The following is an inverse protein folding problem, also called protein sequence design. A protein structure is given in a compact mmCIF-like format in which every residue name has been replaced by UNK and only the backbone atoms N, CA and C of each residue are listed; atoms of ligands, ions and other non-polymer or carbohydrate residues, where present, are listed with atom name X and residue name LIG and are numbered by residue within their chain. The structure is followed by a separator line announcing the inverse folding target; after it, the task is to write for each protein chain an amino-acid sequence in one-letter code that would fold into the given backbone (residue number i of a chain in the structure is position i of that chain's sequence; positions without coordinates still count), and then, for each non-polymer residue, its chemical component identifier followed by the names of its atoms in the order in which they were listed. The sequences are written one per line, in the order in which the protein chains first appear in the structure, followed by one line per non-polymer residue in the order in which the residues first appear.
data_IF_130710348569
#
_entry.id   IF_130710348569
#
_cell.length_a   1.000
_cell.length_b   1.000
_cell.length_c   1.000
_cell.angle_alpha   90.00
_cell.angle_beta   90.00
_cell.angle_gamma   90.00
#
_symmetry.space_group_name_H-M   'P 1'
#
loop_
_entity.id
_entity.type
_entity.pdbx_description
1 polymer ?
#
# COMPACT_ATOMS: atom_id res chain seq x y z
N UNK A 1 5.60 4.95 -80.02
CA UNK A 1 5.39 3.70 -79.35
C UNK A 1 5.96 3.68 -78.23
N UNK A 2 4.84 3.03 -77.13
CA UNK A 2 5.58 2.01 -76.36
C UNK A 2 6.21 3.19 -74.60
N UNK A 3 5.28 3.53 -73.77
CA UNK A 3 5.70 3.92 -72.55
C UNK A 3 6.29 2.86 -71.82
N UNK A 4 6.99 2.71 -71.03
CA UNK A 4 6.77 1.86 -69.39
C UNK A 4 7.17 2.16 -68.33
N UNK A 5 6.67 3.29 -67.34
CA UNK A 5 7.39 3.28 -66.24
C UNK A 5 7.35 2.19 -64.94
N UNK A 6 8.54 1.56 -64.23
CA UNK A 6 8.42 0.70 -63.21
C UNK A 6 9.47 1.26 -62.69
N UNK A 7 9.83 1.18 -61.15
CA UNK A 7 8.34 1.01 -60.18
C UNK A 7 9.56 0.33 -59.11
N UNK A 8 9.50 1.46 -58.38
CA UNK A 8 10.04 1.26 -56.85
C UNK A 8 9.99 -0.14 -56.39
N UNK A 9 11.46 -0.67 -55.91
CA UNK A 9 11.19 -2.23 -55.04
C UNK A 9 10.59 -1.79 -53.74
N UNK A 10 9.26 -2.28 -53.72
CA UNK A 10 8.68 -2.49 -51.99
C UNK A 10 9.38 -3.47 -51.48
N UNK A 11 10.24 -3.53 -50.81
CA UNK A 11 10.22 -4.37 -49.44
C UNK A 11 9.66 -5.29 -48.81
N UNK A 12 8.65 -6.40 -49.46
CA UNK A 12 7.12 -7.08 -48.19
C UNK A 12 7.92 -7.44 -47.16
N UNK A 13 8.07 -6.29 -46.44
CA UNK A 13 7.83 -7.16 -44.70
C UNK A 13 6.30 -7.90 -44.65
N UNK A 14 6.38 -9.11 -44.64
CA UNK A 14 5.30 -10.01 -44.07
C UNK A 14 5.97 -10.47 -42.99
N UNK A 15 4.76 -10.22 -42.11
CA UNK A 15 5.14 -9.99 -40.81
C UNK A 15 5.18 -11.41 -40.26
N UNK A 16 5.75 -12.29 -40.47
CA UNK A 16 5.97 -13.66 -39.57
C UNK A 16 4.75 -13.34 -38.47
N UNK A 17 3.75 -13.61 -38.79
CA UNK A 17 2.45 -13.89 -37.97
C UNK A 17 2.80 -15.60 -36.86
N UNK A 18 3.05 -15.69 -35.93
CA UNK A 18 3.54 -16.66 -35.25
C UNK A 18 2.52 -17.51 -35.43
N UNK A 19 2.07 -18.29 -36.41
CA UNK A 19 1.49 -19.64 -36.13
C UNK A 19 0.07 -19.82 -34.96
N UNK A 20 -0.56 -19.17 -34.07
CA UNK A 20 -1.51 -19.49 -33.38
C UNK A 20 -2.81 -19.65 -34.62
N UNK A 21 -3.18 -18.75 -35.36
CA UNK A 21 -4.34 -18.82 -36.19
C UNK A 21 -4.40 -20.47 -37.14
N UNK A 22 -3.08 -20.35 -37.48
CA UNK A 22 -2.93 -21.67 -38.20
C UNK A 22 -2.44 -22.98 -37.97
N UNK A 23 -2.68 -23.36 -36.41
CA UNK A 23 -2.74 -23.69 -36.36
C UNK A 23 -4.15 -24.32 -35.62
N UNK A 24 -4.97 -23.52 -34.82
CA UNK A 24 -6.14 -23.53 -34.62
C UNK A 24 -6.95 -23.98 -35.72
N UNK A 25 -7.13 -23.62 -37.20
CA UNK A 25 -7.45 -23.97 -37.98
C UNK A 25 -7.33 -25.15 -38.74
N UNK A 26 -6.28 -25.66 -39.01
CA UNK A 26 -5.81 -26.74 -38.96
C UNK A 26 -6.55 -28.17 -38.06
N UNK A 27 -6.18 -27.71 -36.28
CA UNK A 27 -7.13 -28.69 -35.43
C UNK A 27 -8.76 -28.76 -35.99
N UNK A 28 -9.14 -27.86 -36.19
CA UNK A 28 -10.05 -27.62 -36.14
C UNK A 28 -10.99 -28.44 -37.39
N UNK A 29 -10.37 -28.74 -38.28
CA UNK A 29 -10.81 -29.51 -39.69
C UNK A 29 -10.22 -30.85 -40.04
N UNK A 30 -9.88 -31.29 -38.61
CA UNK A 30 -9.26 -33.09 -39.25
C UNK A 30 -9.52 -33.57 -37.64
N UNK A 31 -9.90 -32.86 -36.58
CA UNK A 31 -10.29 -33.71 -35.76
C UNK A 31 -10.73 -32.84 -34.09
N UNK A 32 -12.56 -32.42 -35.01
CA UNK A 32 -13.45 -31.74 -34.33
C UNK A 32 -13.44 -31.79 -32.45
N UNK A 33 -13.39 -32.53 -32.44
CA UNK A 33 -13.47 -33.27 -31.04
C UNK A 33 -12.08 -33.01 -29.83
N UNK A 34 -11.04 -33.12 -30.25
CA UNK A 34 -9.60 -32.35 -29.98
C UNK A 34 -9.51 -30.79 -29.56
N UNK A 35 -10.24 -29.93 -30.98
CA UNK A 35 -10.13 -28.81 -31.25
C UNK A 35 -11.01 -28.25 -29.41
N UNK A 36 -12.43 -29.07 -29.86
CA UNK A 36 -13.18 -28.73 -28.58
C UNK A 36 -12.85 -29.18 -27.40
N UNK A 37 -12.02 -30.21 -26.94
CA UNK A 37 -11.67 -30.35 -26.05
C UNK A 37 -10.01 -29.36 -25.65
N UNK A 38 -9.35 -28.67 -26.26
CA UNK A 38 -8.50 -27.98 -25.98
C UNK A 38 -8.88 -26.64 -25.60
N UNK A 39 -9.74 -26.37 -26.28
CA UNK A 39 -10.64 -25.23 -26.21
C UNK A 39 -11.12 -25.23 -24.44
N UNK A 40 -12.07 -26.31 -24.63
CA UNK A 40 -12.39 -26.42 -22.35
C UNK A 40 -11.73 -26.24 -21.90
N UNK A 41 -10.37 -27.16 -22.15
CA UNK A 41 -8.70 -27.37 -21.10
C UNK A 41 -8.05 -25.77 -20.72
N UNK A 42 -8.49 -24.90 -22.12
CA UNK A 42 -7.75 -23.30 -22.13
C UNK A 42 -8.72 -22.45 -21.40
N UNK A 43 -9.85 -22.77 -21.69
CA UNK A 43 -10.69 -21.66 -20.90
C UNK A 43 -10.93 -22.41 -19.55
N UNK A 44 -10.84 -23.13 -19.11
CA UNK A 44 -10.58 -23.57 -17.60
C UNK A 44 -9.53 -23.37 -16.79
N UNK A 45 -8.64 -23.35 -17.35
CA UNK A 45 -6.96 -23.21 -16.88
C UNK A 45 -7.23 -21.59 -17.03
N UNK A 46 -7.62 -20.34 -17.75
CA UNK A 46 -7.73 -18.98 -17.34
C UNK A 46 -8.69 -18.89 -16.72
N UNK A 47 -9.29 -19.78 -16.17
CA UNK A 47 -10.57 -19.58 -15.21
C UNK A 47 -9.98 -19.44 -13.78
N UNK A 48 -9.47 -20.71 -13.19
CA UNK A 48 -8.55 -20.86 -12.59
C UNK A 48 -7.88 -20.26 -11.97
N UNK A 49 -7.01 -20.09 -13.28
CA UNK A 49 -5.61 -18.62 -13.24
C UNK A 49 -5.94 -17.06 -12.78
N UNK A 50 -7.41 -16.70 -13.37
CA UNK A 50 -8.30 -15.63 -12.89
C UNK A 50 -8.77 -15.59 -11.33
N UNK A 51 -9.46 -16.82 -11.00
CA UNK A 51 -9.32 -17.01 -9.81
C UNK A 51 -8.46 -16.92 -8.46
N UNK A 52 -7.49 -18.02 -8.78
CA UNK A 52 -5.87 -17.66 -7.69
C UNK A 52 -5.68 -15.91 -8.00
N UNK A 53 -5.88 -15.09 -9.41
CA UNK A 53 -5.16 -14.32 -9.33
C UNK A 53 -6.17 -13.36 -8.58
N UNK A 54 -7.80 -13.28 -8.57
CA UNK A 54 -8.51 -12.83 -7.45
C UNK A 54 -7.53 -12.91 -5.82
N UNK A 55 -7.92 -13.66 -5.44
CA UNK A 55 -7.61 -14.36 -4.22
C UNK A 55 -5.91 -13.70 -3.56
N UNK A 56 -4.57 -13.39 -4.58
CA UNK A 56 -3.80 -13.17 -4.59
C UNK A 56 -3.80 -11.82 -4.43
N UNK A 57 -4.10 -10.27 -5.08
CA UNK A 57 -4.73 -9.39 -5.01
C UNK A 57 -4.88 -8.65 -3.40
N UNK A 58 -6.00 -9.40 -2.87
CA UNK A 58 -6.57 -9.53 -1.67
C UNK A 58 -5.39 -9.64 -0.68
N UNK A 59 -4.44 -10.67 -0.29
CA UNK A 59 -2.76 -11.25 -0.08
C UNK A 59 -2.25 -10.49 -0.10
N UNK A 60 -1.61 -10.16 -0.80
CA UNK A 60 -0.96 -8.59 -1.31
C UNK A 60 -1.33 -7.61 -0.95
N UNK A 61 -2.32 -6.87 -0.67
CA UNK A 61 -3.32 -6.12 0.11
C UNK A 61 -3.16 -6.17 1.40
N UNK A 62 -3.20 -6.90 2.34
CA UNK A 62 -3.12 -7.46 3.55
C UNK A 62 -1.40 -7.59 4.20
N UNK A 63 -0.61 -7.99 2.96
CA UNK A 63 0.93 -7.76 3.35
C UNK A 63 1.32 -6.50 3.56
N UNK A 64 0.70 -5.72 2.68
CA UNK A 64 1.20 -3.65 2.46
C UNK A 64 0.89 -3.69 3.93
N UNK A 65 -0.58 -3.41 4.23
CA UNK A 65 -0.88 -2.78 5.09
C UNK A 65 -0.30 -3.62 6.70
N UNK A 66 -0.21 -5.05 6.69
CA UNK A 66 0.96 -4.92 7.86
C UNK A 66 2.01 -4.64 8.34
N UNK A 67 2.63 -4.96 6.91
CA UNK A 67 3.85 -3.58 6.37
C UNK A 67 4.22 -2.48 7.31
N UNK A 68 3.20 -1.56 6.80
CA UNK A 68 2.89 -0.65 7.08
C UNK A 68 2.37 0.11 8.49
N UNK A 69 1.41 -0.77 9.03
CA UNK A 69 1.38 -1.53 10.21
C UNK A 69 2.45 -1.26 11.37
N UNK A 70 3.04 -2.47 10.83
CA UNK A 70 4.60 -2.31 11.62
C UNK A 70 5.62 -1.38 11.77
N UNK A 71 6.00 -0.62 10.62
CA UNK A 71 6.46 0.73 10.12
C UNK A 71 6.01 1.31 11.40
N UNK A 72 4.77 1.94 10.92
CA UNK A 72 4.51 2.90 11.81
C UNK A 72 4.15 2.80 13.49
N UNK A 73 4.00 1.40 13.25
CA UNK A 73 4.22 1.23 15.32
C UNK A 73 5.42 1.40 15.61
N UNK A 74 6.59 1.10 15.21
CA UNK A 74 7.75 1.48 15.35
C UNK A 74 8.21 2.86 15.66
N UNK A 75 8.08 3.42 14.14
CA UNK A 75 8.14 5.19 14.49
C UNK A 75 7.36 5.92 15.57
N UNK A 76 6.06 5.39 15.91
CA UNK A 76 5.09 6.02 17.06
C UNK A 76 5.82 5.93 17.96
N UNK A 77 6.59 4.81 18.39
CA UNK A 77 6.93 3.72 19.63
C UNK A 77 8.53 4.69 19.68
N UNK A 78 9.18 5.00 18.87
CA UNK A 78 10.33 5.67 18.27
C UNK A 78 10.07 7.04 18.87
N UNK A 79 9.19 7.46 18.31
CA UNK A 79 8.77 9.25 18.86
C UNK A 79 8.78 9.64 20.43
N UNK A 80 7.93 8.58 20.85
CA UNK A 80 7.32 8.31 22.04
C UNK A 80 8.79 7.76 23.10
N UNK A 81 10.13 7.46 22.39
CA UNK A 81 10.78 6.85 23.88
C UNK A 81 12.21 8.39 23.20
N UNK A 82 11.86 8.88 22.20
CA UNK A 82 12.81 10.44 22.23
C UNK A 82 12.37 11.38 23.32
N UNK A 83 10.88 11.77 22.97
CA UNK A 83 10.30 12.72 24.01
C UNK A 83 10.45 12.62 25.02
N UNK A 84 10.71 11.11 25.76
CA UNK A 84 10.61 10.36 27.52
C UNK A 84 12.19 10.80 27.65
N UNK A 85 13.06 11.23 26.65
CA UNK A 85 14.73 10.69 26.04
C UNK A 85 15.09 12.56 26.90
N UNK A 86 14.58 13.38 25.78
CA UNK A 86 14.35 14.20 25.92
C UNK A 86 13.77 15.65 26.92
N UNK A 87 12.41 14.54 27.93
CA UNK A 87 12.07 15.37 28.96
C UNK A 87 13.22 15.29 29.91
N UNK A 88 13.98 14.34 30.18
CA UNK A 88 15.48 14.27 31.14
C UNK A 88 16.79 14.55 30.87
N UNK A 89 16.91 15.41 29.61
CA UNK A 89 18.02 16.21 29.49
C UNK A 89 17.80 17.11 30.45
N UNK A 90 19.19 17.82 31.12
CA UNK A 90 19.20 18.71 31.48
C UNK A 90 19.23 19.88 30.71
N UNK A 91 18.21 21.07 31.29
CA UNK A 91 18.68 22.59 29.75
C UNK A 91 19.07 23.32 30.61
N UNK A 92 20.25 24.31 29.56
CA UNK A 92 20.88 25.41 30.46
C UNK A 92 20.05 26.53 30.78
N UNK A 93 19.36 26.60 32.38
CA UNK A 93 18.68 27.83 32.92
C UNK A 93 20.25 28.90 32.70
N UNK A 94 20.08 29.70 32.05
CA UNK A 94 20.51 31.13 31.89
C UNK A 94 19.99 31.45 33.30
N UNK A 95 21.33 31.31 34.45
CA UNK A 95 20.62 31.87 35.71
C UNK A 95 20.31 33.21 35.73
N UNK A 96 19.12 33.41 36.10
CA UNK A 96 18.30 34.85 36.23
C UNK A 96 19.44 35.69 37.34
N UNK A 97 19.43 36.59 36.94
CA UNK A 97 20.50 37.48 37.70
C UNK A 97 20.09 37.82 38.66
N UNK A 98 19.61 37.22 39.98
CA UNK A 98 19.39 37.96 41.35
C UNK A 98 19.78 39.20 41.59
N UNK A 99 18.92 39.87 41.79
CA UNK A 99 19.40 41.40 41.69
C UNK A 99 19.89 41.26 43.43
N UNK A 100 20.63 41.24 43.64
CA UNK A 100 21.56 41.03 44.64
C UNK A 100 22.14 42.45 45.02
N UNK A 101 21.36 42.68 45.69
CA UNK A 101 21.79 44.35 46.23
C UNK A 101 22.75 44.98 46.79
N UNK A 102 22.89 46.14 46.22
CA UNK A 102 24.39 47.35 46.72
C UNK A 102 25.63 46.21 47.32
N UNK A 103 26.56 47.10 46.23
CA UNK A 103 28.21 46.61 46.96
C UNK A 103 29.22 46.48 46.00
N UNK A 104 30.08 47.76 45.50
CA UNK A 104 30.67 47.83 44.86
C UNK A 104 31.82 46.32 45.04
N UNK A 105 32.22 45.34 44.55
CA UNK A 105 32.96 44.58 44.24
C UNK A 105 33.49 43.97 43.52
N UNK A 106 34.34 43.62 42.84
CA UNK A 106 35.66 43.89 42.17
C UNK A 106 35.02 42.65 41.12
N UNK A 107 35.61 42.63 39.91
CA UNK A 107 35.03 42.10 38.59
C UNK A 107 36.34 40.77 38.90
N UNK A 108 36.33 39.63 39.49
CA UNK A 108 37.16 38.42 40.04
C UNK A 108 36.01 37.67 38.71
N UNK A 109 36.18 37.39 37.85
CA UNK A 109 35.93 36.52 36.44
C UNK A 109 36.30 35.24 37.05
N UNK A 110 35.50 34.07 37.44
CA UNK A 110 36.30 33.08 37.25
C UNK A 110 36.70 32.42 36.22
N UNK A 111 37.89 32.29 35.85
CA UNK A 111 38.51 31.57 34.74
C UNK A 111 38.54 29.57 35.11
N UNK A 112 37.00 29.65 35.15
CA UNK A 112 36.50 28.44 35.20
C UNK A 112 35.70 28.22 33.71
N UNK A 113 35.98 27.74 32.87
CA UNK A 113 35.15 26.91 31.98
C UNK A 113 34.99 26.15 31.97
N UNK A 114 33.28 26.57 32.62
CA UNK A 114 32.60 25.32 32.23
C UNK A 114 32.05 25.12 30.44
N UNK A 115 32.47 24.46 29.90
CA UNK A 115 31.67 23.74 28.47
C UNK A 115 30.72 24.24 28.87
N UNK A 116 30.32 25.51 27.95
CA UNK A 116 28.54 25.73 27.76
C UNK A 116 28.16 24.89 26.93
N UNK A 117 27.28 24.26 27.39
CA UNK A 117 26.02 23.06 27.31
C UNK A 117 25.66 22.62 26.01
N UNK A 118 26.91 22.22 24.91
CA UNK A 118 27.38 21.30 24.15
C UNK A 118 26.71 20.71 24.20
N UNK A 119 27.24 19.92 25.42
CA UNK A 119 26.81 18.01 26.16
C UNK A 119 25.14 17.68 25.99
N UNK A 120 24.73 18.48 26.18
CA UNK A 120 22.78 18.65 26.13
C UNK A 120 22.39 18.78 24.69
N UNK A 121 22.80 19.89 23.53
CA UNK A 121 22.36 19.11 22.25
C UNK A 121 23.33 18.15 21.92
N UNK A 122 24.66 17.87 22.04
CA UNK A 122 24.61 16.79 21.66
C UNK A 122 23.93 15.41 22.29
N UNK A 123 23.40 15.26 23.43
CA UNK A 123 22.49 14.02 23.46
C UNK A 123 21.25 14.42 23.25
N UNK A 124 20.89 15.40 22.77
CA UNK A 124 19.59 15.35 22.43
C UNK A 124 19.50 14.67 20.57
N UNK A 125 21.03 15.46 20.02
CA UNK A 125 20.60 14.52 18.89
C UNK A 125 21.10 13.20 18.56
N UNK A 126 21.76 12.43 19.70
CA UNK A 126 22.54 11.63 20.22
C UNK A 126 20.61 10.44 20.24
N UNK A 127 20.59 11.11 21.31
CA UNK A 127 18.92 10.95 21.53
C UNK A 127 17.99 10.57 20.07
N UNK A 128 17.82 11.65 19.47
CA UNK A 128 17.27 11.63 18.35
C UNK A 128 17.60 10.16 17.26
N UNK A 129 19.10 10.16 16.77
CA UNK A 129 19.59 9.02 15.93
C UNK A 129 19.51 7.78 16.72
N UNK A 130 19.08 7.51 18.14
CA UNK A 130 19.47 5.98 18.71
C UNK A 130 18.10 5.57 18.63
N UNK A 131 17.05 6.24 18.50
CA UNK A 131 15.38 6.32 18.79
C UNK A 131 14.80 6.31 16.81
N UNK A 132 14.85 7.80 16.47
CA UNK A 132 14.43 7.59 15.66
C UNK A 132 14.87 7.34 14.13
N UNK A 133 16.00 7.25 14.19
CA UNK A 133 17.08 6.97 12.95
C UNK A 133 17.26 5.73 13.30
N UNK A 134 17.61 4.94 14.31
CA UNK A 134 17.50 3.68 14.46
C UNK A 134 16.35 2.83 14.01
N UNK A 135 15.51 3.47 14.14
CA UNK A 135 14.33 2.06 13.32
C UNK A 135 14.99 1.46 12.31
N UNK A 136 14.54 0.02 12.03
CA UNK A 136 14.55 -0.64 11.06
C UNK A 136 14.96 -0.51 10.09
N UNK A 137 14.10 0.37 9.08
CA UNK A 137 13.54 0.95 7.63
C UNK A 137 13.87 2.35 7.47
N UNK A 138 14.38 3.05 8.62
CA UNK A 138 14.92 4.47 8.16
C UNK A 138 15.78 4.20 7.29
N UNK A 139 17.26 3.57 6.80
CA UNK A 139 18.24 3.73 6.01
C UNK A 139 17.50 2.94 4.74
N UNK A 140 16.57 2.13 4.94
CA UNK A 140 16.13 1.60 3.00
C UNK A 140 14.93 2.73 3.11
N UNK A 141 14.18 3.09 3.89
CA UNK A 141 12.83 3.83 3.43
C UNK A 141 13.42 5.89 2.79
N UNK A 142 13.88 6.26 3.91
CA UNK A 142 14.27 7.30 4.02
C UNK A 142 15.99 8.14 3.88
N UNK A 143 17.21 6.94 4.33
CA UNK A 143 18.16 7.55 4.28
C UNK A 143 18.38 8.79 4.29
N UNK A 144 18.21 9.75 5.24
CA UNK A 144 18.19 10.77 5.41
C UNK A 144 19.23 11.45 6.44
N UNK A 145 19.55 12.86 6.29
CA UNK A 145 20.35 13.75 7.44
C UNK A 145 19.69 13.87 8.71
N UNK A 146 20.01 13.87 9.88
CA UNK A 146 19.34 14.38 11.07
C UNK A 146 18.79 15.50 10.72
N UNK A 147 19.28 17.26 9.88
CA UNK A 147 18.85 17.83 9.69
C UNK A 147 17.62 17.82 8.76
N UNK A 148 17.78 17.41 7.92
CA UNK A 148 16.48 17.08 7.18
C UNK A 148 15.27 15.92 7.89
N UNK A 149 15.62 14.80 8.43
CA UNK A 149 14.29 14.85 9.29
C UNK A 149 13.89 15.27 9.89
N UNK A 150 14.78 16.11 10.97
CA UNK A 150 13.74 16.87 11.52
C UNK A 150 13.27 18.09 11.11
N UNK A 151 13.55 18.19 10.10
CA UNK A 151 13.36 19.96 9.64
C UNK A 151 11.52 19.41 9.32
N UNK A 152 11.43 18.16 8.29
CA UNK A 152 10.41 17.63 8.21
C UNK A 152 9.41 16.75 9.23
N UNK A 153 9.98 16.76 9.61
CA UNK A 153 9.01 16.12 11.21
C UNK A 153 8.36 17.65 12.06
N UNK A 154 9.21 18.27 12.60
CA UNK A 154 9.38 19.04 13.60
C UNK A 154 9.44 20.49 13.06
N UNK A 155 10.11 20.92 11.81
CA UNK A 155 10.49 22.35 10.97
C UNK A 155 12.03 22.46 10.79
N UNK A 156 12.03 23.61 9.81
CA UNK A 156 13.39 23.17 9.63
C UNK A 156 14.30 24.94 10.96
N UNK A 157 13.30 25.46 11.46
CA UNK A 157 14.41 26.37 12.40
C UNK A 157 14.51 25.59 13.70
N UNK A 158 13.46 24.63 13.98
CA UNK A 158 14.08 23.28 15.34
C UNK A 158 15.23 22.45 14.26
N UNK A 159 15.36 22.17 13.43
CA UNK A 159 16.81 21.21 12.44
C UNK A 159 18.05 22.48 12.86
N UNK A 160 17.52 23.32 12.54
CA UNK A 160 18.85 23.99 12.38
C UNK A 160 19.43 24.57 13.40
N UNK A 161 18.95 24.83 14.58
CA UNK A 161 19.29 24.91 16.14
C UNK A 161 19.75 23.70 16.44
N UNK A 162 19.50 22.25 16.10
CA UNK A 162 20.15 21.12 16.37
C UNK A 162 20.96 20.60 15.80
N UNK A 163 21.37 21.37 14.99
CA UNK A 163 22.86 21.57 13.98
C UNK A 163 23.83 22.49 14.35
N UNK A 164 23.53 23.67 14.88
CA UNK A 164 24.24 24.57 15.38
C UNK A 164 25.02 24.41 16.32
N UNK A 165 26.87 24.58 15.57
CA UNK A 165 28.02 23.95 16.24
C UNK A 165 28.02 25.55 17.27
N UNK A 166 28.65 24.73 19.08
CA UNK A 166 28.85 25.84 19.58
C UNK A 166 27.14 26.23 20.59
N UNK A 167 26.21 25.43 20.05
CA UNK A 167 24.76 25.94 20.79
C UNK A 167 24.44 25.07 21.99
N UNK A 168 23.12 25.92 22.69
CA UNK A 168 23.03 25.14 23.71
C UNK A 168 21.73 24.80 24.20
N UNK A 169 21.37 23.75 24.45
CA UNK A 169 20.37 23.14 24.94
C UNK A 169 19.15 23.79 25.71
N UNK A 170 18.10 24.87 24.70
CA UNK A 170 17.57 25.67 25.88
C UNK A 170 16.18 25.27 26.41
N UNK A 171 16.09 25.58 27.58
CA UNK A 171 14.56 24.70 28.23
C UNK A 171 13.21 25.12 26.87
N UNK A 172 13.08 26.47 25.98
CA UNK A 172 12.59 26.42 25.03
C UNK A 172 12.71 25.40 23.68
N UNK A 173 13.99 25.17 23.78
CA UNK A 173 14.21 24.18 22.51
C UNK A 173 14.28 22.73 23.12
N UNK A 174 14.15 22.56 23.95
CA UNK A 174 13.91 20.99 24.89
C UNK A 174 12.58 20.80 24.48
N UNK A 175 11.37 21.81 25.07
CA UNK A 175 10.03 21.70 24.73
C UNK A 175 9.28 21.62 23.65
N UNK A 176 9.87 22.51 22.69
CA UNK A 176 9.86 22.27 21.17
C UNK A 176 10.02 21.40 20.80
N UNK A 177 10.79 20.28 20.94
CA UNK A 177 11.46 18.83 20.81
C UNK A 177 10.70 17.89 21.39
N UNK A 178 10.21 18.51 22.50
CA UNK A 178 9.36 16.98 23.41
C UNK A 178 7.72 17.34 22.81
N UNK A 179 7.74 18.36 22.16
CA UNK A 179 6.00 18.49 21.47
C UNK A 179 6.09 18.08 20.29
N UNK A 180 7.30 18.26 19.65
CA UNK A 180 6.90 17.90 18.18
C UNK A 180 7.28 16.26 18.21
N UNK A 181 7.98 15.77 18.92
CA UNK A 181 7.88 14.50 18.97
C UNK A 181 6.46 13.44 19.57
N UNK A 182 5.82 14.61 20.57
CA UNK A 182 4.20 14.06 20.71
C UNK A 182 3.39 14.20 19.90
N UNK A 183 3.62 15.27 18.93
CA UNK A 183 3.18 15.38 18.00
C UNK A 183 2.47 14.57 16.48
N UNK A 184 3.88 14.27 16.10
CA UNK A 184 4.66 13.28 15.59
C UNK A 184 4.24 11.59 16.08
N UNK A 185 3.93 11.43 17.21
CA UNK A 185 3.95 10.22 17.78
C UNK A 185 2.06 9.69 17.92
N UNK A 186 1.17 11.14 18.11
CA UNK A 186 -0.33 10.86 18.03
C UNK A 186 -0.11 11.70 16.05
N UNK A 187 0.26 11.74 15.22
CA UNK A 187 -0.17 11.81 13.81
C UNK A 187 -0.22 10.00 13.57
N UNK A 188 1.16 9.79 14.21
CA UNK A 188 1.24 7.92 13.75
C UNK A 188 0.73 6.98 14.62
N UNK A 189 -0.44 7.17 15.71
CA UNK A 189 -1.63 6.88 16.04
C UNK A 189 -3.22 7.29 15.56
N UNK A 190 -2.74 8.37 14.64
CA UNK A 190 -4.05 8.42 14.37
C UNK A 190 -3.60 7.42 12.70
N UNK A 191 -2.74 7.64 11.57
CA UNK A 191 -2.68 6.90 11.11
C UNK A 191 -3.25 5.29 11.11
N UNK A 192 -2.57 4.89 12.30
CA UNK A 192 -2.33 3.68 12.76
C UNK A 192 -3.88 3.06 12.80
N UNK A 193 -5.02 3.90 13.35
CA UNK A 193 -6.23 4.01 13.14
C UNK A 193 -7.13 3.86 11.88
N UNK A 194 -6.56 4.64 10.45
CA UNK A 194 -6.94 4.65 9.35
C UNK A 194 -6.69 3.14 8.75
N UNK A 195 -5.08 2.70 9.10
CA UNK A 195 -5.03 1.70 8.54
C UNK A 195 -6.01 0.12 9.14
N UNK A 196 -6.11 -0.09 10.27
CA UNK A 196 -6.62 -0.68 10.78
C UNK A 196 -8.35 -0.49 10.23
N UNK A 197 -8.95 0.66 9.77
CA UNK A 197 -10.55 0.65 9.31
C UNK A 197 -9.48 -0.07 7.55
N UNK A 198 -8.62 0.21 6.75
CA UNK A 198 -9.21 -0.61 5.66
C UNK A 198 -8.50 -1.46 5.78
N UNK A 199 -7.92 -2.05 6.95
CA UNK A 199 -6.95 -3.64 7.12
C UNK A 199 -9.10 -4.01 7.44
N UNK A 200 -9.72 -3.58 8.68
CA UNK A 200 -11.31 -4.48 8.40
C UNK A 200 -11.94 -4.27 7.23
N UNK A 201 -11.86 -2.99 6.09
CA UNK A 201 -12.29 -3.27 4.94
C UNK A 201 -11.77 -4.19 3.65
N UNK A 202 -10.36 -4.48 3.95
CA UNK A 202 -9.80 -6.06 3.12
C UNK A 202 -10.08 -7.13 3.43
N UNK A 203 -10.67 -7.23 5.08
CA UNK A 203 -11.45 -8.64 5.53
C UNK A 203 -12.68 -8.73 5.02
N UNK A 204 -13.53 -7.78 5.17
CA UNK A 204 -14.82 -7.42 4.74
C UNK A 204 -14.91 -8.09 3.29
N UNK A 205 -14.13 -7.57 2.51
CA UNK A 205 -14.16 -7.92 0.93
C UNK A 205 -13.76 -9.40 0.76
N UNK A 206 -12.82 -9.69 1.31
CA UNK A 206 -12.64 -11.26 1.41
C UNK A 206 -13.47 -12.14 1.67
N UNK A 207 -14.24 -11.51 2.62
CA UNK A 207 -15.62 -12.27 3.28
C UNK A 207 -16.46 -12.37 2.37
N UNK A 208 -16.78 -11.75 1.23
CA UNK A 208 -17.85 -11.77 0.02
C UNK A 208 -17.22 -12.24 -0.98
N UNK A 209 -15.60 -11.64 -1.27
CA UNK A 209 -15.41 -12.69 -2.59
C UNK A 209 -14.70 -13.98 -2.53
N UNK A 210 -14.26 -14.49 -1.70
CA UNK A 210 -13.75 -15.91 -1.89
C UNK A 210 -15.37 -16.57 -2.07
N UNK A 211 -16.49 -16.58 -1.13
CA UNK A 211 -16.90 -17.64 -1.28
C UNK A 211 -17.78 -17.53 -2.76
N UNK A 212 -17.66 -16.59 -3.25
CA UNK A 212 -18.04 -15.92 -4.82
C UNK A 212 -17.12 -16.90 -5.63
N UNK A 213 -15.97 -17.30 -5.56
CA UNK A 213 -15.25 -17.70 -5.99
C UNK A 213 -15.28 -19.32 -6.13
N UNK A 214 -15.27 -19.68 -4.72
CA UNK A 214 -15.25 -20.77 -4.55
C UNK A 214 -16.82 -21.27 -5.50
N UNK A 215 -17.49 -20.80 -5.32
CA UNK A 215 -19.03 -21.46 -5.85
C UNK A 215 -18.50 -21.04 -6.97
N UNK A 216 -18.03 -20.11 -7.65
CA UNK A 216 -18.04 -19.97 -9.36
C UNK A 216 -16.68 -21.11 -10.01
N UNK A 217 -15.95 -21.72 -9.11
CA UNK A 217 -15.14 -22.78 -9.23
C UNK A 217 -15.59 -24.27 -9.37
N UNK A 218 -16.75 -24.22 -8.01
CA UNK A 218 -17.37 -25.25 -8.16
C UNK A 218 -18.08 -25.87 -9.12
N UNK A 219 -19.19 -24.90 -9.56
CA UNK A 219 -19.39 -24.90 -11.28
C UNK A 219 -18.89 -25.56 -12.43
N UNK A 220 -17.54 -25.27 -12.60
CA UNK A 220 -16.68 -25.04 -13.47
C UNK A 220 -15.84 -26.62 -13.32
N UNK A 221 -15.53 -27.13 -12.07
CA UNK A 221 -14.97 -28.15 -11.56
C UNK A 221 -16.02 -29.36 -11.72
N UNK A 222 -17.33 -29.25 -11.73
CA UNK A 222 -18.49 -30.05 -11.88
C UNK A 222 -18.40 -30.51 -13.47
N UNK A 223 -19.19 -32.20 -13.16
CA UNK A 223 -19.64 -32.63 -14.49
C UNK A 223 -21.31 -31.67 -14.80
N UNK A 224 -21.36 -30.74 -15.32
CA UNK A 224 -22.82 -30.60 -15.72
C UNK A 224 -23.60 -31.27 -16.62
N UNK A 225 -22.96 -32.49 -17.41
CA UNK A 225 -23.70 -33.31 -18.46
C UNK A 225 -24.30 -34.47 -17.38
N UNK A 226 -24.22 -34.28 -15.60
CA UNK A 226 -24.87 -35.15 -15.13
C UNK A 226 -25.83 -34.60 -14.01
N UNK A 227 -25.81 -32.93 -13.93
CA UNK A 227 -26.58 -32.00 -13.59
C UNK A 227 -27.96 -32.28 -13.18
N UNK A 228 -29.00 -31.81 -12.53
CA UNK A 228 -30.29 -32.05 -13.35
C UNK A 228 -30.42 -30.27 -13.24
N UNK A 229 -31.88 -30.65 -14.13
CA UNK A 229 -32.05 -29.35 -13.85
C UNK A 229 -32.25 -28.39 -12.89
N UNK A 230 -32.95 -28.96 -11.44
CA UNK A 230 -33.13 -28.25 -10.51
C UNK A 230 -31.66 -27.97 -9.84
N UNK A 231 -30.37 -28.67 -10.12
CA UNK A 231 -29.13 -28.37 -10.04
C UNK A 231 -28.75 -27.13 -10.23
N UNK A 232 -28.93 -26.91 -11.80
CA UNK A 232 -28.55 -25.81 -12.56
C UNK A 232 -29.09 -24.88 -11.71
N UNK A 233 -30.61 -24.79 -11.40
CA UNK A 233 -31.48 -22.89 -11.52
C UNK A 233 -31.05 -23.19 -10.04
N UNK A 234 -30.53 -23.85 -9.07
CA UNK A 234 -29.95 -23.67 -8.02
C UNK A 234 -28.65 -22.91 -7.87
N UNK A 235 -27.54 -23.88 -8.67
CA UNK A 235 -26.17 -22.84 -9.16
C UNK A 235 -26.01 -21.72 -9.38
N UNK A 236 -27.28 -21.30 -10.58
CA UNK A 236 -27.52 -20.26 -10.67
C UNK A 236 -27.56 -19.16 -9.77
N UNK A 237 -28.98 -19.11 -9.18
CA UNK A 237 -29.47 -18.80 -8.16
C UNK A 237 -28.66 -18.32 -7.30
N UNK A 238 -27.54 -19.01 -6.70
CA UNK A 238 -26.30 -19.08 -5.95
C UNK A 238 -25.50 -17.73 -6.29
N UNK A 239 -25.10 -17.96 -7.61
CA UNK A 239 -24.05 -17.04 -8.53
C UNK A 239 -24.62 -15.57 -8.73
N UNK A 240 -26.10 -15.36 -8.93
CA UNK A 240 -27.12 -14.43 -8.71
C UNK A 240 -26.50 -14.07 -7.49
N UNK A 241 -27.40 -14.53 -6.19
CA UNK A 241 -26.61 -13.54 -5.01
C UNK A 241 -25.56 -13.23 -5.26
N UNK A 242 -24.67 -14.21 -5.12
CA UNK A 242 -23.23 -14.29 -5.00
C UNK A 242 -22.79 -12.49 -5.98
N UNK A 243 -23.10 -12.07 -7.27
CA UNK A 243 -23.27 -10.92 -8.39
C UNK A 243 -23.56 -10.26 -7.36
N UNK A 244 -24.87 -9.82 -7.08
CA UNK A 244 -25.48 -8.88 -6.22
C UNK A 244 -24.57 -8.76 -4.98
N UNK A 245 -23.73 -9.47 -4.38
CA UNK A 245 -23.09 -8.78 -2.84
C UNK A 245 -21.71 -8.04 -3.68
N UNK A 246 -21.21 -8.89 -4.42
CA UNK A 246 -19.80 -8.18 -5.03
C UNK A 246 -19.65 -6.79 -5.70
N UNK A 247 -21.37 -6.51 -6.79
CA UNK A 247 -21.71 -5.37 -7.05
C UNK A 247 -21.88 -4.50 -5.92
N UNK A 248 -22.94 -4.69 -4.85
CA UNK A 248 -22.63 -3.70 -4.00
C UNK A 248 -21.41 -3.49 -3.23
N UNK A 249 -20.35 -4.59 -2.71
CA UNK A 249 -19.12 -4.28 -2.71
C UNK A 249 -18.43 -3.53 -3.46
N UNK A 250 -18.10 -3.45 -4.36
CA UNK A 250 -17.79 -2.58 -5.57
C UNK A 250 -18.05 -0.79 -5.55
N UNK A 251 -19.68 -1.48 -5.52
CA UNK A 251 -19.95 0.20 -4.83
C UNK A 251 -20.10 1.27 -4.47
N UNK A 252 -20.00 0.73 -2.88
CA UNK A 252 -19.46 0.78 -1.49
C UNK A 252 -17.79 1.09 -1.84
N UNK A 253 -17.01 0.38 -2.18
CA UNK A 253 -15.86 1.15 -2.05
C UNK A 253 -15.28 2.29 -3.36
N UNK A 254 -16.10 2.10 -4.47
CA UNK A 254 -16.52 2.73 -5.09
C UNK A 254 -16.72 4.57 -4.43
N UNK A 255 -17.71 4.72 -3.87
CA UNK A 255 -18.36 5.41 -2.85
C UNK A 255 -17.08 5.66 -1.88
N UNK A 256 -16.64 5.63 -1.46
CA UNK A 256 -15.93 5.61 -0.03
C UNK A 256 -14.51 6.23 -0.76
N UNK A 257 -14.06 5.78 -2.08
CA UNK A 257 -12.69 6.30 -2.71
C UNK A 257 -13.21 7.89 -3.10
N UNK A 258 -14.17 7.99 -3.49
CA UNK A 258 -14.71 9.21 -3.99
C UNK A 258 -15.30 9.82 -3.26
N UNK A 259 -15.85 9.68 -2.01
CA UNK A 259 -16.22 10.94 -0.99
C UNK A 259 -15.06 11.15 0.11
N UNK A 260 -13.98 10.38 -0.12
CA UNK A 260 -12.75 11.01 0.41
C UNK A 260 -12.11 12.12 -0.52
N UNK A 261 -12.50 13.09 -0.30
CA UNK A 261 -11.92 14.50 -1.16
C UNK A 261 -10.91 14.74 -0.62
N UNK A 262 -9.97 15.27 -1.39
CA UNK A 262 -8.64 15.22 -0.81
C UNK A 262 -7.29 14.93 -0.99
N UNK A 263 -6.53 15.14 -0.29
CA UNK A 263 -5.07 15.01 -0.05
C UNK A 263 -5.07 13.19 0.12
N UNK A 264 -6.24 12.33 0.50
CA UNK A 264 -6.61 10.49 0.53
C UNK A 264 -6.33 10.46 -1.00
N UNK A 265 -6.33 10.95 -2.17
CA UNK A 265 -6.12 10.27 -3.34
C UNK A 265 -4.90 9.56 -3.50
N UNK A 266 -3.77 10.17 -2.82
CA UNK A 266 -2.39 9.61 -2.66
C UNK A 266 -2.32 8.38 -1.70
N UNK A 267 -3.56 8.31 -0.88
CA UNK A 267 -3.55 7.39 0.08
C UNK A 267 -3.34 5.84 -0.51
N UNK A 268 -4.22 5.43 -1.49
CA UNK A 268 -4.75 4.16 -1.88
C UNK A 268 -3.10 3.97 -2.53
N UNK A 269 -2.63 5.04 -3.31
CA UNK A 269 -1.33 5.28 -4.25
C UNK A 269 -0.17 4.70 -3.07
N UNK A 270 0.15 5.39 -2.17
CA UNK A 270 0.90 5.34 -1.37
C UNK A 270 0.60 3.92 -0.34
N UNK A 271 -0.28 3.06 -0.17
CA UNK A 271 -0.22 1.76 0.66
C UNK A 271 -0.28 0.78 -0.15
N UNK A 272 -0.49 0.76 -1.29
CA UNK A 272 -0.48 -0.02 -2.50
C UNK A 272 0.43 0.09 -3.46
N UNK A 273 1.86 1.00 -3.64
CA UNK A 273 2.76 1.01 -4.13
C UNK A 273 3.37 -0.26 -4.92
N UNK A 274 3.26 -1.06 -4.05
CA UNK A 274 3.90 -2.33 -4.22
C UNK A 274 3.40 -3.32 -4.97
N UNK A 275 2.08 -3.26 -5.02
CA UNK A 275 1.09 -4.46 -6.05
C UNK A 275 0.70 -3.55 -7.33
N UNK A 276 0.64 -4.44 -8.14
CA UNK A 276 0.28 -4.38 -9.71
C UNK A 276 -1.13 -2.86 -9.92
N UNK A 277 -1.84 -3.01 -8.64
CA UNK A 277 -3.18 -2.47 -8.98
C UNK A 277 -3.27 -1.50 -7.58
N UNK A 278 -3.16 -0.12 -7.64
CA UNK A 278 -3.39 0.84 -6.14
C UNK A 278 -5.23 0.49 -5.43
N UNK A 279 -6.13 0.06 -6.61
CA UNK A 279 -6.86 -0.37 -5.74
C UNK A 279 -7.07 -1.94 -5.87
N UNK A 280 -6.77 -2.83 -5.17
CA UNK A 280 -6.99 -4.33 -5.10
C UNK A 280 -8.53 -4.97 -4.96
N UNK A 281 -8.96 -4.54 -3.95
CA UNK A 281 -10.72 -4.41 -3.79
C UNK A 281 -11.25 -4.46 -4.98
N UNK A 282 -11.02 -3.62 -5.86
CA UNK A 282 -12.07 -3.27 -7.57
C UNK A 282 -11.16 -4.12 -8.21
N UNK A 283 -9.83 -4.10 -8.18
CA UNK A 283 -9.52 -5.46 -9.49
C UNK A 283 -9.98 -6.34 -8.80
N UNK A 284 -9.44 -7.14 -7.84
CA UNK A 284 -10.31 -8.45 -7.30
C UNK A 284 -11.75 -8.84 -7.89
N UNK A 285 -12.75 -8.02 -7.07
CA UNK A 285 -13.96 -7.88 -7.83
C UNK A 285 -14.39 -7.83 -8.61
N UNK A 286 -13.27 -6.88 -9.83
CA UNK A 286 -14.05 -6.83 -11.25
C UNK A 286 -13.56 -8.42 -11.95
N UNK A 287 -12.57 -8.65 -11.48
CA UNK A 287 -12.15 -10.49 -11.67
C UNK A 287 -13.40 -11.63 -11.08
N UNK A 288 -13.62 -11.18 -9.91
CA UNK A 288 -14.84 -12.35 -9.49
C UNK A 288 -16.34 -11.95 -10.44
N UNK A 289 -16.96 -10.89 -9.95
CA UNK A 289 -18.10 -10.60 -11.49
C UNK A 289 -17.36 -11.34 -12.67
N UNK A 290 -16.55 -11.35 -12.94
CA UNK A 290 -15.78 -12.22 -14.54
C UNK A 290 -16.21 -14.14 -14.52
N UNK A 291 -15.57 -13.98 -12.94
CA UNK A 291 -15.81 -15.59 -13.13
C UNK A 291 -17.07 -16.34 -12.90
N UNK A 292 -18.27 -15.34 -11.61
CA UNK A 292 -19.17 -15.17 -11.94
C UNK A 292 -19.91 -15.27 -13.74
N UNK A 293 -20.01 -14.69 -14.27
CA UNK A 293 -20.21 -14.21 -15.76
C UNK A 293 -20.06 -15.64 -16.29
N UNK A 294 -18.77 -16.28 -16.80
CA UNK A 294 -18.12 -17.18 -17.09
C UNK A 294 -18.85 -18.58 -16.26
N UNK A 295 -19.21 -18.82 -14.92
CA UNK A 295 -20.09 -19.67 -14.44
C UNK A 295 -21.25 -20.01 -14.84
N UNK A 296 -22.18 -19.05 -14.87
CA UNK A 296 -23.66 -18.35 -15.55
C UNK A 296 -23.82 -19.22 -16.68
N UNK A 297 -22.93 -18.37 -18.00
CA UNK A 297 -22.48 -19.07 -19.18
C UNK A 297 -22.42 -20.37 -19.48
N UNK A 298 -21.41 -20.82 -18.66
CA UNK A 298 -21.21 -22.72 -18.17
C UNK A 298 -23.11 -23.00 -18.15
N UNK A 299 -23.45 -22.99 -17.05
CA UNK A 299 -24.61 -23.47 -16.81
C UNK A 299 -25.65 -23.35 -17.69
N UNK A 300 -25.82 -21.65 -18.77
CA UNK A 300 -26.70 -21.53 -19.36
C UNK A 300 -26.56 -22.72 -20.60
N UNK A 301 -25.13 -22.74 -20.80
CA UNK A 301 -25.43 -23.91 -22.14
C UNK A 301 -25.61 -25.49 -21.68
N UNK A 302 -25.33 -25.43 -20.36
CA UNK A 302 -25.50 -27.06 -20.05
C UNK A 302 -26.83 -27.03 -20.14
N UNK A 303 -27.97 -25.83 -19.26
CA UNK A 303 -29.20 -26.51 -20.04
C UNK A 303 -29.78 -26.38 -21.07
N UNK A 304 -29.23 -25.43 -22.05
CA UNK A 304 -30.02 -25.25 -23.55
C UNK A 304 -29.36 -27.03 -24.14
N UNK A 305 -28.80 -27.67 -23.75
CA UNK A 305 -28.38 -28.70 -24.30
C UNK A 305 -29.27 -30.33 -23.81
N UNK A 306 -30.42 -29.57 -22.66
CA UNK A 306 -31.54 -30.76 -22.79
C UNK A 306 -32.32 -30.51 -23.23
#
# INVERSE_FOLDING_TARGET
MNGASRGVGRLSTEPVELGVESMCRAAACEHPDIAVGLAVLGMTAVFLLIAGAVLSRLDGAREALAREVTRTRAERDAFEQFRRRVAKLESSERARPTPTGGGTNVLTVPAGGATVDEDGLADARRAYRETVMATAHYEEEYDETLATNVAEEFSAPVASALVEDGGALTPSLRTTLASGARHASEERAELLSKLETERSSIEAAESTLSPAVDTSEGVVDRDLSRATYTDIVADYERLEWHEGRVESLLSDRQARIHDEEGDRRHWFDYLYRSLASPYPVLSAGAGTLSLIDDAKSALASAAGDR
#
